data_IF_441829857101
#
_entry.id   IF_441829857101
#
_cell.length_a   1.000
_cell.length_b   1.000
_cell.length_c   1.000
_cell.angle_alpha   90.00
_cell.angle_beta   90.00
_cell.angle_gamma   90.00
#
_symmetry.space_group_name_H-M   'P 1'
#
loop_
_entity.id
_entity.type
_entity.pdbx_description
1 polymer ?
#
# COMPACT_ATOMS: atom_id res chain seq x y z
N UNK A 1 5.29 15.41 3.63
CA UNK A 1 6.66 14.08 2.92
C UNK A 1 6.36 14.09 1.22
N UNK A 2 7.10 13.64 0.43
CA UNK A 2 7.00 13.36 -0.81
C UNK A 2 6.30 12.23 -1.02
N UNK A 3 5.45 11.91 -2.13
CA UNK A 3 4.50 11.27 -1.76
C UNK A 3 5.64 9.59 -2.59
N UNK A 4 6.47 9.85 -2.91
CA UNK A 4 7.59 8.87 -3.03
C UNK A 4 7.97 7.80 -1.67
N UNK A 5 8.24 8.96 -0.90
CA UNK A 5 8.61 8.57 0.44
C UNK A 5 7.27 7.78 1.19
N UNK A 6 6.04 8.33 1.19
CA UNK A 6 4.58 7.55 1.75
C UNK A 6 4.71 6.57 1.25
N UNK A 7 4.92 6.15 -0.33
CA UNK A 7 4.97 4.92 -1.00
C UNK A 7 5.93 3.84 -0.65
N UNK A 8 7.00 4.10 -0.17
CA UNK A 8 8.17 3.67 -0.03
C UNK A 8 8.54 3.26 1.72
N UNK A 9 7.67 3.73 2.33
CA UNK A 9 7.59 3.46 3.82
C UNK A 9 6.43 2.22 3.86
N UNK A 10 4.72 2.65 2.74
CA UNK A 10 4.33 1.77 3.03
C UNK A 10 4.07 0.35 2.25
N UNK A 11 5.13 0.73 1.10
CA UNK A 11 5.76 -0.90 1.04
C UNK A 11 6.08 -2.05 2.57
N UNK A 12 6.56 -1.45 2.55
CA UNK A 12 6.71 -2.32 4.09
C UNK A 12 5.65 -2.44 5.02
N UNK A 13 4.93 -0.99 5.46
CA UNK A 13 3.83 -1.34 6.49
C UNK A 13 2.48 -2.12 5.99
N UNK A 14 2.43 -1.96 4.91
CA UNK A 14 1.23 -3.06 4.10
C UNK A 14 1.42 -4.92 5.04
N UNK A 15 2.42 -4.85 4.25
CA UNK A 15 2.93 -6.37 4.70
C UNK A 15 3.12 -6.89 5.86
N UNK A 16 3.62 -5.94 6.92
CA UNK A 16 3.78 -5.94 7.93
C UNK A 16 1.98 -5.81 8.77
N UNK A 17 1.66 -4.85 8.32
CA UNK A 17 0.00 -4.72 9.08
C UNK A 17 -0.99 -6.33 7.98
N UNK A 18 -0.61 -6.91 7.47
CA UNK A 18 -1.29 -8.14 6.94
C UNK A 18 -0.74 -8.92 8.02
N UNK A 19 0.18 -9.09 7.67
CA UNK A 19 0.53 -10.72 8.60
C UNK A 19 -0.06 -9.83 9.99
N UNK A 20 0.44 -8.58 10.69
CA UNK A 20 -0.18 -8.74 11.90
C UNK A 20 -1.41 -9.12 12.36
N UNK A 21 -2.19 -8.47 11.16
CA UNK A 21 -3.57 -8.58 11.04
C UNK A 21 -4.04 -10.21 11.10
N UNK A 22 -3.38 -11.36 10.16
CA UNK A 22 -3.43 -12.50 10.13
C UNK A 22 -3.32 -12.98 11.42
N UNK A 23 -1.96 -12.70 12.31
CA UNK A 23 -1.40 -13.18 13.57
C UNK A 23 -2.67 -13.18 14.82
N UNK A 24 -2.99 -11.55 14.41
CA UNK A 24 -3.97 -11.39 15.60
C UNK A 24 -5.37 -11.39 15.25
N UNK A 25 -5.56 -11.83 14.70
CA UNK A 25 -7.00 -12.06 13.86
C UNK A 25 -8.17 -11.95 14.84
N UNK A 26 -8.03 -12.62 15.88
CA UNK A 26 -8.85 -13.09 17.25
C UNK A 26 -8.84 -12.05 18.28
N UNK A 27 -7.76 -10.92 17.82
CA UNK A 27 -7.92 -9.81 18.89
C UNK A 27 -8.18 -8.67 18.64
N UNK A 28 -8.03 -8.51 17.39
CA UNK A 28 -8.75 -7.71 16.65
C UNK A 28 -10.13 -6.94 16.62
N UNK A 29 -10.55 -5.31 17.37
CA UNK A 29 -11.76 -5.49 17.77
C UNK A 29 -12.65 -4.56 16.59
N UNK A 30 -13.78 -5.84 16.31
CA UNK A 30 -14.64 -5.42 15.17
C UNK A 30 -14.42 -4.47 14.79
N UNK A 31 -14.36 -2.88 15.54
CA UNK A 31 -14.53 -1.63 15.29
C UNK A 31 -13.31 -1.36 14.22
N UNK A 32 -11.78 -1.42 14.39
CA UNK A 32 -10.94 -1.69 13.89
C UNK A 32 -10.86 -2.27 13.02
N UNK A 33 -11.35 -3.42 12.56
CA UNK A 33 -11.26 -4.25 10.80
C UNK A 33 -11.61 -3.06 9.81
N UNK A 34 -12.67 -1.84 9.76
CA UNK A 34 -12.94 -0.98 8.46
C UNK A 34 -12.22 -0.51 8.41
N UNK A 35 -11.28 0.27 9.85
CA UNK A 35 -10.48 1.45 9.41
C UNK A 35 -9.30 0.59 9.08
N UNK A 36 -8.73 -0.78 8.97
CA UNK A 36 -7.73 -1.38 8.28
C UNK A 36 -7.87 -1.67 7.03
N UNK A 37 -9.12 -2.08 6.13
CA UNK A 37 -9.66 -2.21 5.68
C UNK A 37 -9.98 -1.02 4.26
N UNK A 38 -9.87 0.38 4.85
CA UNK A 38 -9.92 1.28 4.40
C UNK A 38 -8.47 1.94 4.03
N UNK A 39 -7.87 1.14 5.23
CA UNK A 39 -6.53 1.98 5.34
C UNK A 39 -5.47 1.45 4.25
N UNK A 40 -5.42 -0.13 3.77
CA UNK A 40 -5.01 -1.02 3.37
C UNK A 40 -5.60 -0.64 1.91
N UNK A 41 -6.50 -0.43 1.77
CA UNK A 41 -7.57 0.15 0.15
C UNK A 41 -7.07 1.40 -0.65
N UNK A 42 -6.99 2.62 0.43
CA UNK A 42 -6.72 3.76 -0.14
C UNK A 42 -4.91 3.68 -0.33
N UNK A 43 -3.81 2.83 0.45
CA UNK A 43 -2.27 2.49 0.42
C UNK A 43 -2.50 1.93 -1.38
N UNK A 44 -3.15 0.82 -1.04
CA UNK A 44 -3.08 -0.04 -2.39
C UNK A 44 -3.64 0.60 -3.66
N UNK A 45 -4.48 1.63 -3.85
CA UNK A 45 -4.93 2.68 -4.64
C UNK A 45 -3.43 3.36 -4.99
N UNK A 46 -2.78 4.47 -4.25
CA UNK A 46 -1.84 5.15 -4.39
C UNK A 46 -0.83 3.94 -5.11
N UNK A 47 -0.45 3.27 -4.36
CA UNK A 47 0.64 2.35 -4.85
C UNK A 47 0.37 1.59 -6.20
N UNK A 48 -1.06 1.13 -6.47
CA UNK A 48 -1.12 0.64 -7.79
C UNK A 48 -0.65 2.31 -9.14
N UNK A 49 -1.67 3.15 -8.56
CA UNK A 49 -0.91 4.52 -9.35
C UNK A 49 0.25 4.86 -9.35
N UNK A 50 0.78 4.96 -8.43
CA UNK A 50 2.43 5.33 -9.00
C UNK A 50 3.36 4.24 -9.28
N UNK A 51 2.88 3.27 -9.36
CA UNK A 51 3.49 2.04 -9.89
C UNK A 51 3.50 2.00 -11.38
N UNK A 52 1.85 2.15 -11.56
CA UNK A 52 1.85 3.02 -12.91
C UNK A 52 2.29 3.99 -13.65
N UNK A 53 2.55 4.44 -12.86
CA UNK A 53 2.63 6.03 -13.72
C UNK A 53 4.24 5.82 -13.49
N UNK A 54 5.26 5.13 -13.03
CA UNK A 54 6.70 4.85 -13.04
C UNK A 54 6.94 3.73 -14.01
N UNK A 55 5.80 2.81 -14.72
CA UNK A 55 6.01 1.55 -15.42
C UNK A 55 5.74 2.16 -16.77
N UNK A 56 4.91 3.60 -16.83
CA UNK A 56 4.52 3.83 -18.11
C UNK A 56 6.17 5.02 -18.58
N UNK A 57 6.55 5.90 -17.32
CA UNK A 57 7.56 6.47 -18.00
C UNK A 57 8.80 5.55 -18.20
N UNK A 58 9.17 4.43 -17.57
CA UNK A 58 9.86 3.40 -18.22
C UNK A 58 9.74 2.53 -19.58
N UNK A 59 8.21 2.64 -19.76
CA UNK A 59 8.18 2.12 -21.12
C UNK A 59 8.30 3.40 -22.44
N UNK A 60 8.33 4.33 -21.91
CA UNK A 60 8.31 5.42 -23.24
C UNK A 60 9.62 5.26 -23.59
N UNK A 61 10.58 5.36 -22.12
CA UNK A 61 12.09 5.37 -21.97
C UNK A 61 13.02 4.85 -22.77
N UNK A 62 12.12 3.16 -22.94
CA UNK A 62 12.79 2.52 -23.31
C UNK A 62 12.40 2.25 -24.72
N UNK A 63 11.21 3.02 -25.45
CA UNK A 63 10.81 2.92 -26.83
C UNK A 63 11.85 4.34 -27.96
N UNK A 64 12.93 4.94 -27.09
CA UNK A 64 13.76 5.66 -27.51
C UNK A 64 15.22 4.99 -27.76
#
# INVERSE_FOLDING_TARGET
MSLERFIKANLVVVPLLLVAGYVFYEWVPVIAVPLGVAYLTFVGLLLFAWGMSTLSLRFEDARE
#
